data_IF_020236445248
#
_entry.id   IF_020236445248
#
_cell.length_a   1.000
_cell.length_b   1.000
_cell.length_c   1.000
_cell.angle_alpha   90.00
_cell.angle_beta   90.00
_cell.angle_gamma   90.00
#
_symmetry.space_group_name_H-M   'P 1'
#
loop_
_entity.id
_entity.type
_entity.pdbx_description
1 polymer ?
#
# COMPACT_ATOMS: atom_id res chain seq x y z
N UNK A 1 -3.55 -9.49 15.07
CA UNK A 1 -4.09 -8.04 14.50
C UNK A 1 -3.95 -8.34 13.31
N UNK A 2 -5.73 -7.43 12.58
CA UNK A 2 -5.56 -7.17 11.00
C UNK A 2 -4.79 -6.65 10.59
N UNK A 3 -4.31 -7.19 9.20
CA UNK A 3 -3.46 -6.49 8.48
C UNK A 3 -3.33 -5.17 8.23
N UNK A 4 -5.13 -4.48 8.09
CA UNK A 4 -5.26 -3.08 8.12
C UNK A 4 -4.96 -2.61 9.56
N UNK A 5 -4.79 -2.58 10.49
CA UNK A 5 -3.98 -2.18 11.86
C UNK A 5 -2.12 -2.24 11.89
N UNK A 6 -1.87 -3.35 10.96
CA UNK A 6 -0.51 -3.49 10.96
C UNK A 6 -0.24 -2.04 9.44
N UNK A 7 -0.63 -2.28 8.62
CA UNK A 7 -0.59 -1.42 7.50
C UNK A 7 -0.61 -0.13 7.56
N UNK A 8 -1.91 0.65 8.60
CA UNK A 8 -2.25 1.57 9.28
C UNK A 8 -1.10 2.35 10.34
N UNK A 9 -0.41 1.17 11.13
CA UNK A 9 1.04 1.53 11.60
C UNK A 9 2.37 1.89 10.85
N UNK A 10 2.51 1.15 9.93
CA UNK A 10 2.98 1.14 8.61
C UNK A 10 3.08 2.32 7.78
N UNK A 11 1.99 3.03 7.93
CA UNK A 11 2.06 4.71 7.01
C UNK A 11 2.58 5.59 8.07
N UNK A 12 1.77 5.43 9.17
CA UNK A 12 2.13 6.37 10.11
C UNK A 12 3.88 7.12 10.25
N UNK A 13 4.48 5.51 10.35
CA UNK A 13 5.89 5.39 10.34
C UNK A 13 6.72 5.37 9.21
N UNK A 14 6.33 5.58 8.06
CA UNK A 14 6.88 5.48 6.77
C UNK A 14 7.57 3.97 6.44
N UNK A 15 7.31 3.28 7.09
CA UNK A 15 7.97 2.03 6.91
C UNK A 15 7.78 1.17 5.74
N UNK A 16 8.71 1.15 4.78
CA UNK A 16 8.16 0.69 3.36
C UNK A 16 8.47 -0.59 3.66
N UNK A 17 9.00 -1.26 4.05
CA UNK A 17 9.46 -2.52 4.46
C UNK A 17 8.47 -3.40 4.78
N UNK A 18 7.50 -2.88 6.11
CA UNK A 18 6.28 -3.23 6.54
C UNK A 18 5.06 -2.94 5.63
N UNK A 19 4.77 -2.02 5.13
CA UNK A 19 3.75 -1.94 3.40
C UNK A 19 4.03 -3.02 2.52
N UNK A 20 5.27 -3.09 2.34
CA UNK A 20 5.68 -3.82 1.32
C UNK A 20 5.19 -5.45 1.63
N UNK A 21 5.57 -5.76 2.75
CA UNK A 21 4.83 -6.76 3.31
C UNK A 21 3.06 -6.75 3.80
N UNK A 22 2.57 -6.08 3.77
CA UNK A 22 1.27 -5.87 3.82
C UNK A 22 0.22 -5.64 2.43
N UNK A 23 1.23 -5.25 1.22
CA UNK A 23 0.39 -5.09 0.11
C UNK A 23 0.89 -6.21 -0.38
N UNK A 24 -0.36 -7.20 -1.35
CA UNK A 24 0.37 -8.07 -2.09
C UNK A 24 1.17 -7.74 -3.54
N UNK A 25 1.89 -8.56 -4.28
CA UNK A 25 2.59 -8.17 -5.05
C UNK A 25 1.50 -7.68 -6.65
N UNK A 26 0.23 -8.68 -6.32
CA UNK A 26 -0.83 -8.07 -7.23
C UNK A 26 -1.50 -6.59 -6.89
N UNK A 27 -0.77 -5.94 -6.20
CA UNK A 27 -1.87 -4.56 -5.39
C UNK A 27 -1.83 -3.80 -6.65
N UNK A 28 -3.17 -3.46 -7.28
CA UNK A 28 -3.47 -2.24 -8.38
C UNK A 28 -3.78 -1.12 -7.21
N UNK A 29 -3.50 0.44 -7.34
CA UNK A 29 -4.56 1.26 -6.69
C UNK A 29 -4.81 1.87 -8.27
N UNK A 30 -6.30 1.96 -8.02
CA UNK A 30 -6.89 2.61 -9.15
C UNK A 30 -7.31 3.86 -8.58
N UNK A 31 -6.58 5.33 -9.09
CA UNK A 31 -6.82 6.66 -9.11
C UNK A 31 -7.94 6.67 -9.92
N UNK A 32 -9.16 6.55 -9.80
CA UNK A 32 -10.46 6.84 -10.54
C UNK A 32 -10.37 8.22 -10.96
N UNK A 33 -9.82 9.20 -10.18
CA UNK A 33 -9.72 11.16 -10.70
C UNK A 33 -8.60 11.33 -11.54
N UNK A 34 -7.84 10.08 -11.85
CA UNK A 34 -6.71 10.37 -12.95
C UNK A 34 -6.56 9.61 -13.80
N UNK A 35 -8.02 7.97 -13.74
CA UNK A 35 -7.71 7.37 -14.51
C UNK A 35 -6.26 6.17 -14.88
N UNK A 36 -5.64 6.22 -13.81
CA UNK A 36 -3.98 5.52 -13.44
C UNK A 36 -4.01 4.45 -12.51
N UNK A 37 -3.76 3.41 -13.30
CA UNK A 37 -3.53 2.44 -12.12
C UNK A 37 -1.66 2.45 -12.08
N UNK A 38 -1.80 2.45 -10.47
CA UNK A 38 -0.60 2.49 -9.83
C UNK A 38 -0.37 1.10 -9.56
N UNK A 39 0.67 0.61 -9.68
CA UNK A 39 1.21 -0.79 -9.35
C UNK A 39 1.87 -0.55 -7.53
N UNK A 40 1.83 -1.75 -7.01
CA UNK A 40 2.42 -1.87 -5.22
C UNK A 40 4.00 -0.87 -5.36
N UNK A 41 4.21 -0.59 -6.40
CA UNK A 41 5.68 0.14 -6.15
C UNK A 41 5.53 1.70 -6.25
N UNK A 42 4.42 1.86 -6.94
CA UNK A 42 4.40 3.18 -6.81
C UNK A 42 2.97 3.99 -6.29
N UNK A 43 2.62 2.98 -5.36
CA UNK A 43 2.27 3.40 -3.63
C UNK A 43 3.04 3.53 -2.74
N UNK A 44 4.36 2.66 -2.46
CA UNK A 44 5.04 2.64 -0.94
C UNK A 44 5.80 3.57 -1.56
#
# INVERSE_FOLDING_TARGET
MSILKKFGQALESLDEKVMNECLHDDYAFTNYSQGKIFSKSEVI
#
